data_IF_616731318527
#
_entry.id   IF_616731318527
#
_cell.length_a   1.000
_cell.length_b   1.000
_cell.length_c   1.000
_cell.angle_alpha   90.00
_cell.angle_beta   90.00
_cell.angle_gamma   90.00
#
_symmetry.space_group_name_H-M   'P 1'
#
loop_
_entity.id
_entity.type
_entity.pdbx_description
1 polymer ?
#
# COMPACT_ATOMS: atom_id res chain seq x y z
N UNK A 1 -8.12 -11.39 8.41
CA UNK A 1 -8.17 -11.39 7.41
C UNK A 1 -9.15 -10.16 6.73
N UNK A 2 -9.73 -9.55 7.71
CA UNK A 2 -10.98 -8.78 7.14
C UNK A 2 -10.99 -6.95 7.28
N UNK A 3 -9.65 -7.07 8.73
CA UNK A 3 -9.29 -5.74 8.58
C UNK A 3 -8.62 -5.25 7.53
N UNK A 4 -9.00 -3.81 7.23
CA UNK A 4 -8.70 -2.72 6.35
C UNK A 4 -7.21 -2.67 6.42
N UNK A 5 -6.08 -2.81 5.31
CA UNK A 5 -5.05 -1.49 5.10
C UNK A 5 -4.97 -1.13 3.80
N UNK A 6 -4.07 -0.66 3.73
CA UNK A 6 -3.28 0.25 2.71
C UNK A 6 -1.74 0.31 1.97
N UNK A 7 -1.66 -0.69 0.92
CA UNK A 7 -0.19 -0.95 0.87
C UNK A 7 0.06 0.01 -0.48
N UNK A 8 1.53 0.53 0.02
CA UNK A 8 2.23 1.08 -1.15
C UNK A 8 3.58 0.95 -1.83
N UNK A 9 4.23 0.89 -2.61
CA UNK A 9 5.07 0.43 -3.13
C UNK A 9 6.50 1.80 -2.44
N UNK A 10 7.84 1.02 -1.65
CA UNK A 10 8.52 1.85 -1.19
C UNK A 10 8.96 3.19 -1.99
N UNK A 11 9.42 3.18 -3.50
CA UNK A 11 9.66 4.17 -4.20
C UNK A 11 8.36 5.28 -4.46
N UNK A 12 7.61 4.95 -4.36
CA UNK A 12 5.89 5.67 -4.25
C UNK A 12 6.08 6.31 -3.15
N UNK A 13 6.27 5.82 -1.92
CA UNK A 13 6.06 6.21 -0.75
C UNK A 13 7.27 7.13 -0.40
N UNK A 14 8.87 7.06 -1.16
CA UNK A 14 9.52 7.84 -1.05
C UNK A 14 9.34 9.36 -1.86
N UNK A 15 8.90 8.74 -2.90
CA UNK A 15 8.32 9.98 -4.01
C UNK A 15 7.12 10.91 -3.17
N UNK A 16 5.81 10.20 -2.42
CA UNK A 16 5.09 10.98 -1.84
C UNK A 16 5.72 11.91 -1.67
N UNK A 17 7.15 11.78 -0.32
CA UNK A 17 7.45 12.32 0.96
C UNK A 17 8.10 13.84 0.18
N UNK A 18 9.07 13.50 -0.81
CA UNK A 18 9.77 14.12 -1.23
C UNK A 18 9.01 15.52 -1.93
N UNK A 19 7.51 14.71 -2.86
CA UNK A 19 7.01 15.72 -3.34
C UNK A 19 6.10 16.36 -2.17
N UNK A 20 5.65 16.24 -0.97
CA UNK A 20 4.81 16.87 0.04
C UNK A 20 5.51 17.75 0.42
N UNK A 21 7.26 17.36 0.44
CA UNK A 21 8.39 18.39 0.79
C UNK A 21 9.19 19.81 0.14
N UNK A 22 8.73 19.64 -0.84
CA UNK A 22 8.80 20.36 -2.43
C UNK A 22 7.85 21.52 -2.73
N UNK A 23 6.33 20.30 -2.77
CA UNK A 23 5.23 21.25 -3.07
C UNK A 23 4.17 21.18 -2.28
N UNK A 24 4.16 20.64 -0.84
CA UNK A 24 2.70 20.41 -0.39
C UNK A 24 3.11 21.98 0.57
N UNK A 25 1.59 22.11 1.18
CA UNK A 25 1.19 23.32 1.72
C UNK A 25 1.66 23.24 3.23
N UNK A 26 2.31 24.50 3.81
CA UNK A 26 2.83 24.60 5.07
C UNK A 26 1.48 24.10 6.06
N UNK A 27 2.11 23.44 7.65
CA UNK A 27 1.08 23.36 8.86
C UNK A 27 0.09 22.02 8.21
N UNK A 28 0.16 21.59 7.00
CA UNK A 28 -0.96 20.78 6.65
C UNK A 28 -0.19 19.20 6.72
N UNK A 29 -1.35 18.31 7.40
CA UNK A 29 -0.93 16.84 7.03
C UNK A 29 -1.50 16.01 5.87
N UNK A 30 -0.77 15.12 5.44
CA UNK A 30 -0.41 14.55 4.21
C UNK A 30 -0.55 13.00 4.45
N UNK A 31 -1.33 12.06 4.07
CA UNK A 31 -1.61 10.61 3.99
C UNK A 31 -0.53 10.33 2.88
N UNK A 32 0.11 9.24 3.18
CA UNK A 32 1.05 8.44 2.33
C UNK A 32 0.57 6.78 2.20
N UNK A 33 -0.26 6.69 0.97
CA UNK A 33 -0.54 5.18 0.83
C UNK A 33 -1.26 5.10 -0.77
N UNK A 34 -1.62 4.01 -0.70
CA UNK A 34 -1.75 4.03 -2.60
C UNK A 34 -3.52 5.13 -2.96
N UNK A 35 -4.16 4.91 -1.65
CA UNK A 35 -5.17 5.35 -1.97
C UNK A 35 -6.53 4.84 -1.85
N UNK A 36 -6.14 3.61 -2.51
CA UNK A 36 -6.76 2.49 -2.15
C UNK A 36 -7.30 1.18 -1.39
N UNK A 37 -7.59 1.64 -0.15
CA UNK A 37 -7.15 0.45 1.24
C UNK A 37 -8.39 -0.84 0.90
N UNK A 38 -7.98 -2.01 0.87
CA UNK A 38 -8.93 -3.27 0.82
C UNK A 38 -8.57 -4.00 2.06
N UNK A 39 -9.73 -4.66 2.19
CA UNK A 39 -9.87 -5.96 3.48
C UNK A 39 -7.54 -6.64 3.34
N UNK A 40 -7.66 -6.88 4.49
CA UNK A 40 -6.14 -7.44 4.46
C UNK A 40 -6.41 -8.85 3.79
N UNK A 41 -6.99 -9.64 3.76
CA UNK A 41 -7.21 -10.87 2.75
C UNK A 41 -7.26 -10.51 1.31
N UNK A 42 -7.94 -9.50 0.69
CA UNK A 42 -7.33 -9.52 -0.55
C UNK A 42 -6.06 -8.94 -1.22
N UNK A 43 -5.50 -8.77 -0.14
CA UNK A 43 -3.92 -8.28 -0.92
C UNK A 43 -3.47 -10.09 -0.52
N UNK A 44 -3.42 -10.29 0.90
CA UNK A 44 -2.89 -11.81 0.52
C UNK A 44 -3.25 -12.74 -0.51
N UNK A 45 -4.67 -12.69 -1.44
CA UNK A 45 -4.87 -13.61 -2.02
C UNK A 45 -4.56 -13.22 -3.26
N UNK A 46 -4.25 -11.81 -3.59
CA UNK A 46 -3.89 -11.11 -4.69
C UNK A 46 -2.35 -12.00 -5.07
N UNK A 47 -1.35 -11.49 -3.66
CA UNK A 47 0.13 -11.40 -3.39
C UNK A 47 0.17 -13.50 -3.49
N UNK A 48 -0.40 -13.88 -3.05
CA UNK A 48 -0.24 -15.44 -3.44
C UNK A 48 -0.93 -15.95 -5.22
N UNK A 49 -1.43 -15.22 -5.80
CA UNK A 49 -1.85 -15.79 -7.34
C UNK A 49 -0.52 -15.17 -8.04
N UNK A 50 0.12 -13.97 -7.83
CA UNK A 50 1.01 -13.40 -8.41
C UNK A 50 2.42 -14.45 -7.74
N UNK A 51 2.72 -14.77 -6.85
CA UNK A 51 3.76 -15.59 -5.92
C UNK A 51 3.95 -17.11 -6.40
N UNK A 52 3.03 -17.35 -5.95
CA UNK A 52 2.72 -19.17 -5.98
C UNK A 52 1.08 -19.39 -6.05
N UNK A 53 0.17 -19.55 -6.95
CA UNK A 53 -0.69 -19.68 -6.98
C UNK A 53 -1.36 -20.66 -6.22
N UNK A 54 -0.71 -21.97 -5.98
CA UNK A 54 -1.31 -23.21 -5.27
C UNK A 54 -0.83 -23.24 -3.95
N UNK A 55 -0.43 -22.03 -3.33
CA UNK A 55 0.12 -22.02 -2.18
C UNK A 55 -1.21 -21.53 -1.12
N UNK A 56 -1.28 -22.03 0.03
CA UNK A 56 -2.52 -22.07 0.92
C UNK A 56 -2.37 -21.16 2.13
N UNK A 57 -3.11 -20.12 2.23
CA UNK A 57 -3.06 -19.34 3.60
C UNK A 57 -4.05 -19.49 4.35
N UNK A 58 -3.39 -19.46 5.12
CA UNK A 58 -4.55 -19.40 6.50
C UNK A 58 -5.17 -18.21 6.75
N UNK A 59 -6.07 -17.65 6.74
CA UNK A 59 -6.62 -16.27 6.82
C UNK A 59 -7.75 -17.29 7.91
N UNK A 60 -7.42 -15.93 9.25
CA UNK A 60 -8.07 -15.69 10.13
C UNK A 60 -7.27 -17.30 11.51
N UNK A 61 -5.85 -17.48 11.33
CA UNK A 61 -5.68 -18.80 11.89
C UNK A 61 -5.35 -18.24 12.86
N UNK A 62 -4.62 -16.72 12.39
CA UNK A 62 -4.37 -16.38 13.87
C UNK A 62 -4.87 -14.97 14.41
N UNK A 63 -6.31 -14.54 15.45
CA UNK A 63 -6.93 -13.55 15.57
C UNK A 63 -6.16 -11.99 15.58
N UNK A 64 -6.63 -11.26 15.06
CA UNK A 64 -6.28 -9.59 15.10
C UNK A 64 -5.92 -9.18 16.27
N UNK A 65 -5.10 -8.64 16.61
CA UNK A 65 -4.57 -8.37 18.06
C UNK A 65 -4.55 -6.97 17.86
N UNK A 66 -4.52 -6.24 16.76
CA UNK A 66 -4.15 -4.56 16.31
C UNK A 66 -5.69 -3.77 16.70
N UNK A 67 -5.58 -2.82 16.14
CA UNK A 67 -6.16 -1.44 15.70
C UNK A 67 -6.63 -1.53 13.82
N UNK A 68 -7.86 -1.48 13.91
CA UNK A 68 -8.72 -1.49 12.64
C UNK A 68 -8.99 0.44 12.26
N UNK A 69 -8.02 0.34 11.20
CA UNK A 69 -7.73 1.94 11.26
C UNK A 69 -9.21 2.26 9.83
N UNK A 70 -9.65 3.16 10.32
CA UNK A 70 -10.74 4.03 9.41
C UNK A 70 -10.24 4.92 8.65
N UNK A 71 -9.76 4.61 7.28
CA UNK A 71 -9.41 5.45 6.23
C UNK A 71 -10.34 6.47 5.49
N UNK A 72 -12.05 6.33 6.14
CA UNK A 72 -12.79 7.40 5.79
C UNK A 72 -12.14 9.02 6.85
N UNK A 73 -11.27 8.75 8.18
CA UNK A 73 -10.92 9.94 8.53
C UNK A 73 -9.67 10.56 7.55
N UNK A 74 -9.16 9.82 6.48
CA UNK A 74 -7.84 10.35 5.44
C UNK A 74 -8.65 10.80 4.83
N UNK A 75 -7.72 12.65 3.87
CA UNK A 75 -8.01 12.72 2.93
C UNK A 75 -6.97 12.09 1.57
N UNK A 76 -7.41 10.72 1.01
CA UNK A 76 -6.11 9.90 0.31
C UNK A 76 -5.90 10.41 -0.76
N UNK A 77 -6.65 11.25 -1.39
CA UNK A 77 -6.24 12.05 -2.47
C UNK A 77 -5.28 13.30 -2.67
N UNK A 78 -5.51 13.65 -0.73
CA UNK A 78 -4.40 15.21 -0.84
C UNK A 78 -3.08 15.61 -1.33
N UNK A 79 -2.42 14.23 -1.66
CA UNK A 79 -0.84 14.55 -2.13
C UNK A 79 -1.11 14.68 -3.74
N UNK A 80 -1.97 13.85 -4.11
CA UNK A 80 -1.97 13.95 -5.63
C UNK A 80 -2.71 15.57 -5.74
N UNK A 81 -3.36 16.10 -5.37
CA UNK A 81 -4.16 17.34 -5.08
C UNK A 81 -3.27 18.40 -5.11
N UNK A 82 -2.45 18.31 -3.93
CA UNK A 82 -1.71 19.37 -3.78
C UNK A 82 -0.23 19.60 -4.28
N UNK A 83 0.30 17.98 -4.76
CA UNK A 83 1.62 18.34 -5.47
C UNK A 83 1.72 17.90 -6.78
N UNK A 84 0.61 17.14 -6.89
CA UNK A 84 0.34 17.03 -8.63
C UNK A 84 1.18 15.31 -9.01
N UNK A 85 1.67 14.69 -7.26
CA UNK A 85 2.52 13.42 -7.70
C UNK A 85 1.20 12.25 -7.47
N UNK A 86 1.37 11.03 -8.58
CA UNK A 86 0.33 10.50 -8.49
C UNK A 86 1.72 9.14 -8.70
N UNK A 87 0.92 7.91 -7.50
CA UNK A 87 1.32 6.24 -7.37
C UNK A 87 1.83 5.70 -9.02
N UNK A 88 2.97 5.35 -8.73
CA UNK A 88 2.99 4.95 -10.38
C UNK A 88 2.96 3.41 -10.20
N UNK A 89 3.52 2.46 -9.12
CA UNK A 89 3.47 1.21 -8.68
C UNK A 89 2.09 0.42 -8.22
N UNK A 90 1.66 0.16 -8.67
CA UNK A 90 0.14 -0.93 -8.51
C UNK A 90 0.91 -2.15 -7.24
N UNK A 91 -0.35 -2.60 -6.67
CA UNK A 91 0.41 -3.31 -5.90
C UNK A 91 0.45 -4.99 -6.44
N UNK A 92 -0.02 -5.21 -7.19
CA UNK A 92 0.50 -6.26 -7.73
C UNK A 92 1.66 -6.21 -8.91
N UNK A 93 2.36 -5.10 -8.93
CA UNK A 93 3.36 -5.12 -9.55
C UNK A 93 4.60 -4.39 -8.71
N UNK A 94 4.14 -4.03 -7.77
CA UNK A 94 4.98 -4.31 -6.38
C UNK A 94 5.51 -5.43 -5.90
N UNK A 95 4.61 -6.49 -5.79
CA UNK A 95 4.63 -7.55 -5.46
C UNK A 95 5.83 -8.14 -6.58
N UNK A 96 5.05 -8.34 -7.47
CA UNK A 96 5.89 -8.88 -8.75
C UNK A 96 7.47 -8.22 -8.61
N UNK A 97 8.01 -7.14 -8.22
CA UNK A 97 9.34 -6.73 -8.33
C UNK A 97 9.77 -7.07 -6.76
N UNK A 98 9.24 -7.04 -6.40
CA UNK A 98 9.70 -7.28 -4.72
C UNK A 98 10.02 -8.84 -4.26
N UNK A 99 9.36 -9.89 -5.41
CA UNK A 99 9.53 -11.18 -5.16
C UNK A 99 10.67 -11.68 -6.28
N UNK A 100 10.73 -10.61 -7.31
CA UNK A 100 11.90 -11.14 -8.33
C UNK A 100 13.56 -10.55 -7.42
N UNK A 101 13.05 -9.30 -6.42
CA UNK A 101 14.55 -8.96 -6.08
C UNK A 101 14.89 -10.14 -4.93
N UNK A 102 13.56 -10.63 -4.10
CA UNK A 102 14.39 -11.83 -2.90
C UNK A 102 14.90 -12.96 -3.83
N UNK A 103 14.09 -13.21 -4.65
CA UNK A 103 15.12 -14.49 -5.91
C UNK A 103 15.99 -14.18 -6.42
N UNK A 104 16.67 -13.21 -6.26
CA UNK A 104 18.24 -12.49 -6.91
C UNK A 104 17.75 -12.18 -8.31
N UNK A 105 16.58 -12.13 -8.74
CA UNK A 105 16.30 -11.89 -10.53
C UNK A 105 16.22 -10.41 -10.56
N UNK A 106 16.17 -9.49 -9.67
CA UNK A 106 16.13 -8.35 -10.15
C UNK A 106 17.42 -7.59 -10.39
#
# INVERSE_FOLDING_TARGET
>A
GYQTYDFIYITDAINSIIAVAEKGKAFNRYYIGSGEPKPLREFFLEMRDIVDPTAEIGLGDIPFKGVDISYSQFDLKKVERDTGYINQIPFAEGIKMTADYIRGEA
#
